data_IF_828073534844
#
_entry.id   IF_828073534844
#
_cell.length_a   1.000
_cell.length_b   1.000
_cell.length_c   1.000
_cell.angle_alpha   90.00
_cell.angle_beta   90.00
_cell.angle_gamma   90.00
#
_symmetry.space_group_name_H-M   'P 1'
#
loop_
_entity.id
_entity.type
_entity.pdbx_description
1 polymer ?
#
# COMPACT_ATOMS: atom_id res chain seq x y z
N UNK A 1 -0.61 -2.55 -9.30
CA UNK A 1 0.48 -1.75 -9.01
C UNK A 1 1.81 -2.36 -8.28
N UNK A 2 2.65 -1.28 -7.40
CA UNK A 2 3.41 -2.05 -6.45
C UNK A 2 2.93 -1.43 -5.20
N UNK A 3 3.28 -2.08 -4.34
CA UNK A 3 3.14 -2.17 -2.43
C UNK A 3 4.28 -0.90 -2.12
N UNK A 4 3.49 -0.01 -1.49
CA UNK A 4 4.48 0.71 -0.76
C UNK A 4 4.78 -0.11 0.73
N UNK A 5 5.95 -0.10 0.81
CA UNK A 5 6.16 -0.59 2.24
C UNK A 5 6.71 0.15 2.81
N UNK A 6 6.35 0.01 4.83
CA UNK A 6 6.74 0.87 5.46
C UNK A 6 7.88 -0.03 6.57
N UNK A 7 9.20 0.81 6.50
CA UNK A 7 10.16 -0.02 6.95
C UNK A 7 10.51 0.96 8.41
N UNK A 8 10.87 0.03 9.39
CA UNK A 8 11.72 0.54 10.16
C UNK A 8 12.83 -0.38 11.07
N UNK A 9 13.72 0.17 11.77
CA UNK A 9 14.99 -0.52 12.24
C UNK A 9 14.72 -0.42 13.78
N UNK A 10 14.15 -1.47 14.29
CA UNK A 10 14.05 -1.69 16.24
C UNK A 10 15.52 -1.99 16.42
N UNK A 11 16.70 -2.54 15.96
CA UNK A 11 18.12 -2.61 16.70
C UNK A 11 18.75 -1.80 16.62
N UNK A 12 19.95 -1.70 17.93
CA UNK A 12 20.85 -1.09 18.08
C UNK A 12 21.78 -0.17 16.48
N UNK A 13 21.87 -1.63 15.42
CA UNK A 13 22.98 -1.33 14.81
C UNK A 13 22.27 -1.04 13.33
N UNK A 14 23.08 -0.11 12.23
CA UNK A 14 22.61 -0.17 10.99
C UNK A 14 22.07 -1.03 9.93
N UNK A 15 21.26 -1.32 9.26
CA UNK A 15 20.74 -2.77 8.72
C UNK A 15 20.98 -1.88 6.95
N UNK A 16 21.52 -3.16 6.22
CA UNK A 16 21.68 -2.57 4.80
C UNK A 16 20.87 -3.06 3.90
N UNK A 17 19.99 -2.52 3.02
CA UNK A 17 18.79 -2.97 2.45
C UNK A 17 19.69 -3.13 0.90
N UNK A 18 19.12 -4.33 -0.13
CA UNK A 18 19.39 -4.94 -1.30
C UNK A 18 18.75 -4.62 -1.91
N UNK A 19 18.73 -3.95 -3.29
CA UNK A 19 18.20 -4.05 -4.41
C UNK A 19 18.08 -5.15 -4.65
N UNK A 20 16.02 -5.89 -4.98
CA UNK A 20 15.94 -7.42 -5.57
C UNK A 20 16.16 -8.22 -3.97
N UNK A 21 16.03 -7.83 -2.67
CA UNK A 21 15.93 -9.09 -1.62
C UNK A 21 14.98 -9.28 -1.31
N UNK A 22 14.58 -10.36 -0.63
CA UNK A 22 13.61 -10.72 -0.13
C UNK A 22 13.30 -10.08 1.01
N UNK A 23 11.72 -9.23 0.74
CA UNK A 23 11.58 -8.25 2.32
C UNK A 23 10.40 -8.56 2.47
N UNK A 24 9.86 -9.80 2.46
CA UNK A 24 7.99 -9.83 2.62
C UNK A 24 7.85 -11.00 1.85
N UNK A 25 6.33 -11.28 2.27
CA UNK A 25 5.62 -12.51 1.78
C UNK A 25 4.35 -11.89 1.35
N UNK A 26 3.67 -12.34 0.55
CA UNK A 26 2.24 -12.73 0.32
C UNK A 26 1.59 -13.82 0.66
N UNK A 27 0.21 -13.37 1.74
CA UNK A 27 -0.70 -14.75 1.77
C UNK A 27 -2.25 -14.26 1.41
N UNK A 28 -2.50 -14.76 0.64
CA UNK A 28 -4.64 -14.31 0.12
C UNK A 28 -5.42 -15.44 1.11
N UNK A 29 -6.57 -14.71 1.16
CA UNK A 29 -7.67 -14.63 2.12
C UNK A 29 -8.97 -14.56 0.96
N UNK A 30 -9.93 -15.28 1.26
CA UNK A 30 -10.87 -15.50 -0.11
C UNK A 30 -12.16 -14.95 0.51
N UNK A 31 -12.75 -13.92 -0.15
CA UNK A 31 -13.98 -13.20 -0.06
C UNK A 31 -15.12 -14.07 -0.12
N UNK A 32 -15.70 -14.22 0.69
CA UNK A 32 -17.13 -14.59 0.67
C UNK A 32 -18.50 -14.76 -0.17
N UNK A 33 -17.95 -13.12 -1.21
CA UNK A 33 -18.72 -12.80 -2.45
C UNK A 33 -17.73 -12.38 -2.87
N UNK A 34 -17.87 -11.90 -4.30
CA UNK A 34 -17.57 -10.47 -4.93
C UNK A 34 -17.33 -9.07 -4.07
N UNK A 35 -16.78 -8.30 -4.20
CA UNK A 35 -16.98 -7.34 -3.66
C UNK A 35 -17.33 -6.27 -4.68
N UNK A 36 -18.99 -5.51 -4.27
CA UNK A 36 -19.74 -5.04 -4.88
C UNK A 36 -18.74 -3.45 -5.56
N UNK A 37 -17.97 -2.66 -4.79
CA UNK A 37 -17.35 -1.71 -5.45
C UNK A 37 -16.05 -2.25 -4.83
N UNK A 38 -14.70 -2.74 -5.76
CA UNK A 38 -13.61 -3.32 -5.43
C UNK A 38 -12.81 -1.91 -5.62
N UNK A 39 -11.30 -2.32 -5.39
CA UNK A 39 -10.59 -0.96 -4.88
C UNK A 39 -10.06 -0.34 -5.69
N UNK A 40 -10.27 1.08 -6.50
CA UNK A 40 -10.01 1.67 -7.84
C UNK A 40 -11.26 2.16 -7.91
N UNK A 41 -12.70 1.39 -7.84
CA UNK A 41 -13.66 1.72 -8.06
C UNK A 41 -14.30 3.45 -7.79
N UNK A 42 -14.77 4.35 -8.58
CA UNK A 42 -15.13 5.21 -8.70
C UNK A 42 -15.80 5.75 -7.75
N UNK A 43 -16.69 5.09 -6.54
CA UNK A 43 -17.58 5.18 -5.16
C UNK A 43 -16.76 5.32 -4.01
N UNK A 44 -15.62 4.74 -4.35
CA UNK A 44 -14.06 4.88 -3.19
C UNK A 44 -13.65 5.58 -3.11
N UNK A 45 -13.75 6.37 -4.33
CA UNK A 45 -12.60 7.45 -3.98
C UNK A 45 -11.09 6.92 -3.95
N UNK A 46 -10.70 5.93 -4.30
CA UNK A 46 -9.30 5.43 -3.46
C UNK A 46 -8.24 5.75 -4.49
N UNK A 47 -7.30 6.39 -3.98
CA UNK A 47 -6.12 6.73 -3.66
C UNK A 47 -4.83 6.46 -4.48
N UNK A 48 -4.94 5.34 -4.50
CA UNK A 48 -3.42 4.74 -4.71
C UNK A 48 -3.68 3.69 -6.23
N UNK A 49 -4.48 3.62 -6.73
CA UNK A 49 -5.02 2.32 -7.60
C UNK A 49 -3.54 2.87 -8.27
N UNK A 50 -2.91 1.92 -8.93
CA UNK A 50 -2.05 1.61 -9.87
C UNK A 50 -0.80 2.10 -9.82
N UNK A 51 -0.28 2.95 -8.40
CA UNK A 51 0.70 3.14 -8.32
C UNK A 51 1.97 2.11 -8.34
N UNK A 52 3.30 3.01 -8.88
CA UNK A 52 4.40 2.29 -9.54
C UNK A 52 5.67 2.60 -8.45
N UNK A 53 5.55 3.67 -7.47
CA UNK A 53 6.63 3.82 -6.95
C UNK A 53 6.37 4.04 -5.34
N UNK A 54 7.06 4.44 -4.31
CA UNK A 54 6.58 5.21 -3.00
C UNK A 54 5.54 6.08 -3.16
N UNK A 55 4.91 6.13 -3.33
CA UNK A 55 3.71 7.52 -3.36
C UNK A 55 3.64 7.93 -1.92
N UNK A 56 3.79 9.26 -1.68
CA UNK A 56 3.73 9.79 -0.55
C UNK A 56 2.17 10.20 -0.53
N UNK A 57 1.44 10.16 0.93
CA UNK A 57 0.28 10.06 1.59
C UNK A 57 -0.01 11.35 0.75
N UNK A 58 -1.80 10.54 0.44
CA UNK A 58 -2.67 11.74 -0.47
C UNK A 58 -3.74 11.84 0.81
N UNK A 59 -3.21 11.96 2.59
CA UNK A 59 -4.94 12.23 3.36
C UNK A 59 -5.14 12.85 3.20
N UNK A 60 -4.53 14.24 2.57
CA UNK A 60 -5.13 15.59 2.62
C UNK A 60 -5.93 15.61 1.64
N UNK A 61 -6.19 14.69 1.12
CA UNK A 61 -7.39 14.65 0.39
C UNK A 61 -8.69 14.66 0.60
N UNK A 62 -8.77 13.93 2.12
CA UNK A 62 -9.78 13.74 2.89
C UNK A 62 -10.42 14.86 3.47
N UNK A 63 -9.81 15.97 3.74
CA UNK A 63 -10.18 17.24 4.40
C UNK A 63 -10.85 18.21 3.18
N UNK A 64 -10.60 18.19 1.99
CA UNK A 64 -11.55 18.87 1.06
C UNK A 64 -13.00 17.65 0.25
N UNK A 65 -13.01 16.90 1.12
CA UNK A 65 -14.31 16.13 0.72
C UNK A 65 -15.36 16.57 1.87
N UNK A 66 -14.79 17.24 2.82
CA UNK A 66 -15.40 17.73 3.91
C UNK A 66 -15.99 18.95 3.87
#
# INVERSE_FOLDING_TARGET
GHLTLELSNVANLPITLYFGMKIGQLSYVRLTSEAEFPYGSPELGSKYQGQTDATASRIHQDFLRH
#
